data_IF_688368623583
#
_entry.id   IF_688368623583
#
_cell.length_a   1.000
_cell.length_b   1.000
_cell.length_c   1.000
_cell.angle_alpha   90.00
_cell.angle_beta   90.00
_cell.angle_gamma   90.00
#
_symmetry.space_group_name_H-M   'P 1'
#
loop_
_entity.id
_entity.type
_entity.pdbx_description
1 polymer ?
#
# COMPACT_ATOMS: atom_id res chain seq x y z
N UNK A 1 14.78 0.77 -8.92
CA UNK A 1 13.00 0.72 -8.93
C UNK A 1 12.86 2.41 -9.28
N UNK A 2 11.64 2.49 -9.97
CA UNK A 2 10.89 3.70 -9.91
C UNK A 2 10.09 4.39 -9.20
N UNK A 3 10.51 5.98 -8.54
CA UNK A 3 9.99 6.48 -7.70
C UNK A 3 8.34 6.10 -7.46
N UNK A 4 7.46 5.68 -6.61
CA UNK A 4 6.00 5.27 -6.61
C UNK A 4 5.89 4.23 -5.80
N UNK A 5 4.15 3.58 -6.43
CA UNK A 5 4.21 2.42 -5.42
C UNK A 5 3.48 1.48 -6.24
N UNK A 6 4.18 0.09 -5.90
CA UNK A 6 3.98 -1.27 -6.91
C UNK A 6 3.15 -2.35 -6.48
N UNK A 7 2.25 -3.06 -7.14
CA UNK A 7 1.79 -4.12 -6.57
C UNK A 7 2.04 -5.38 -7.52
N UNK A 8 3.05 -6.06 -7.22
CA UNK A 8 3.10 -7.27 -7.68
C UNK A 8 2.21 -8.51 -7.56
N UNK A 9 1.39 -9.44 -7.90
CA UNK A 9 0.68 -9.97 -7.76
C UNK A 9 1.79 -11.57 -7.84
N UNK A 10 1.96 -12.22 -6.58
CA UNK A 10 2.99 -13.44 -6.47
C UNK A 10 1.76 -14.48 -6.87
N UNK A 11 0.91 -14.76 -6.23
CA UNK A 11 0.04 -15.98 -6.20
C UNK A 11 -1.35 -15.53 -6.02
N UNK A 12 -2.49 -16.32 -6.71
CA UNK A 12 -3.83 -16.13 -6.17
C UNK A 12 -4.90 -17.55 -6.17
N UNK A 13 -5.38 -17.62 -5.44
CA UNK A 13 -6.83 -18.41 -5.53
C UNK A 13 -7.97 -17.96 -6.24
N UNK A 14 -9.07 -18.36 -5.53
CA UNK A 14 -10.82 -18.05 -6.14
C UNK A 14 -11.23 -17.27 -5.09
N UNK A 15 -10.50 -16.93 -3.81
CA UNK A 15 -10.66 -16.43 -2.19
C UNK A 15 -9.58 -15.38 -2.27
N UNK A 16 -8.00 -15.73 -2.13
CA UNK A 16 -7.46 -14.54 -1.61
C UNK A 16 -6.15 -14.02 -2.71
N UNK A 17 -5.40 -13.28 -2.80
CA UNK A 17 -4.36 -12.73 -3.64
C UNK A 17 -3.18 -12.48 -2.52
N UNK A 18 -2.10 -12.99 -3.16
CA UNK A 18 -1.14 -13.17 -2.34
C UNK A 18 -0.39 -11.55 -2.98
N UNK A 19 0.11 -10.38 -2.34
CA UNK A 19 0.70 -9.02 -3.35
C UNK A 19 1.73 -9.00 -2.63
N UNK A 20 2.67 -8.98 -3.44
CA UNK A 20 4.11 -7.66 -3.00
C UNK A 20 3.94 -6.40 -2.98
N UNK A 21 3.77 -5.77 -2.35
CA UNK A 21 3.72 -4.15 -2.21
C UNK A 21 5.13 -3.48 -1.98
N UNK A 22 5.63 -2.63 -3.11
CA UNK A 22 6.68 -1.95 -2.55
C UNK A 22 6.41 -0.56 -2.89
N UNK A 23 6.41 -0.05 -1.78
CA UNK A 23 7.01 1.90 -2.16
C UNK A 23 8.20 2.42 -1.97
N UNK A 24 8.75 3.21 -3.07
CA UNK A 24 9.74 4.26 -3.07
C UNK A 24 9.74 5.29 -2.97
N UNK A 25 10.25 6.04 -2.59
CA UNK A 25 10.51 7.59 -2.72
C UNK A 25 11.78 8.36 -3.45
N UNK A 26 12.89 7.64 -3.15
CA UNK A 26 14.10 7.93 -4.30
C UNK A 26 15.32 7.45 -2.61
N UNK A 27 15.07 7.21 -1.74
CA UNK A 27 15.72 7.73 -0.54
C UNK A 27 15.36 6.31 0.46
N UNK A 28 14.28 6.08 0.62
CA UNK A 28 13.43 5.17 1.65
C UNK A 28 12.75 4.59 0.96
N UNK A 29 12.92 3.28 1.25
CA UNK A 29 11.67 2.42 0.70
C UNK A 29 11.63 1.46 1.89
N UNK A 30 10.04 0.39 1.41
CA UNK A 30 9.54 -0.68 2.23
C UNK A 30 8.99 -1.59 1.27
N UNK A 31 8.83 -2.99 1.36
CA UNK A 31 8.33 -3.93 0.86
C UNK A 31 7.69 -4.79 1.98
N UNK A 32 6.10 -5.55 1.57
CA UNK A 32 5.42 -6.30 2.56
C UNK A 32 4.73 -7.28 1.59
N UNK A 33 4.52 -8.30 2.33
CA UNK A 33 3.67 -9.61 1.03
C UNK A 33 2.48 -9.61 1.92
N UNK A 34 1.72 -8.90 1.58
CA UNK A 34 0.01 -8.85 1.64
C UNK A 34 -0.78 -9.88 1.33
N UNK A 35 -1.83 -10.62 1.76
CA UNK A 35 -3.03 -11.49 1.85
C UNK A 35 -4.10 -10.65 1.66
N UNK A 36 -4.88 -10.55 0.67
CA UNK A 36 -5.97 -9.84 0.84
C UNK A 36 -7.54 -10.56 -0.20
N UNK A 37 -8.28 -10.22 0.14
CA UNK A 37 -9.29 -11.01 -0.51
C UNK A 37 -9.59 -10.23 -2.12
N UNK A 38 -10.12 -10.95 -3.00
CA UNK A 38 -10.21 -10.79 -4.57
C UNK A 38 -11.23 -9.77 -4.86
N UNK A 39 -11.75 -9.16 -3.85
CA UNK A 39 -12.55 -7.96 -3.67
C UNK A 39 -11.70 -6.69 -3.00
N UNK A 40 -10.85 -6.87 -2.19
CA UNK A 40 -10.44 -5.70 -1.48
C UNK A 40 -9.74 -4.95 -2.58
N UNK A 41 -8.81 -4.86 -3.32
CA UNK A 41 -8.32 -4.30 -4.56
C UNK A 41 -9.49 -3.50 -5.31
N UNK A 42 -10.79 -4.26 -5.63
CA UNK A 42 -11.78 -3.25 -6.36
C UNK A 42 -12.22 -2.31 -5.02
N UNK A 43 -12.55 -2.68 -4.05
CA UNK A 43 -12.87 -1.90 -2.99
C UNK A 43 -12.02 -0.81 -2.79
N UNK A 44 -10.33 -0.59 -2.81
CA UNK A 44 -9.49 0.03 -2.38
C UNK A 44 -9.53 0.68 -3.63
N UNK A 45 -9.70 0.32 -4.81
CA UNK A 45 -9.46 1.27 -6.10
C UNK A 45 -10.52 1.97 -6.46
N UNK A 46 -11.38 1.85 -5.69
CA UNK A 46 -13.10 2.15 -5.92
C UNK A 46 -13.09 3.44 -5.01
N UNK A 47 -13.01 3.01 -3.76
CA UNK A 47 -12.38 4.17 -2.98
C UNK A 47 -11.60 5.35 -3.41
N UNK A 48 -10.04 5.11 -4.18
CA UNK A 48 -9.69 6.44 -4.49
C UNK A 48 -10.29 6.51 -6.03
N UNK A 49 -11.59 6.49 -6.47
CA UNK A 49 -12.03 7.32 -7.91
C UNK A 49 -12.32 8.32 -7.69
N UNK A 50 -11.81 9.12 -8.57
CA UNK A 50 -11.60 10.45 -8.89
C UNK A 50 -11.22 11.16 -7.53
N UNK A 51 -10.53 10.88 -6.81
CA UNK A 51 -9.61 11.34 -6.04
C UNK A 51 -8.06 12.49 -7.15
N UNK A 52 -7.82 13.59 -6.78
CA UNK A 52 -8.74 14.28 -5.80
C UNK A 52 -9.27 14.57 -5.92
N UNK A 53 -10.72 15.09 -4.97
CA UNK A 53 -12.33 15.81 -5.26
C UNK A 53 -12.00 17.11 -5.56
N UNK A 54 -11.27 17.70 -4.49
CA UNK A 54 -10.79 18.93 -3.58
C UNK A 54 -9.75 18.93 -3.03
N UNK A 55 -9.07 20.06 -2.47
CA UNK A 55 -7.64 20.55 -2.35
C UNK A 55 -7.81 19.64 -0.79
N UNK A 56 -9.05 19.56 -0.10
CA UNK A 56 -8.66 19.43 0.91
C UNK A 56 -9.17 17.01 0.85
N UNK A 57 -9.43 16.62 -0.03
CA UNK A 57 -9.84 15.34 -0.29
C UNK A 57 -8.84 14.63 0.65
N UNK A 58 -9.19 14.02 1.24
CA UNK A 58 -8.05 12.90 2.15
C UNK A 58 -8.56 11.26 2.10
N UNK A 59 -7.72 10.37 1.71
CA UNK A 59 -8.44 9.03 1.54
C UNK A 59 -7.26 8.14 2.08
N UNK A 60 -7.66 7.05 2.52
CA UNK A 60 -7.11 6.15 3.25
C UNK A 60 -7.02 4.75 2.78
N UNK A 61 -6.39 3.74 2.60
CA UNK A 61 -6.30 2.68 2.16
C UNK A 61 -5.31 1.74 3.08
N UNK A 62 -6.01 0.55 3.96
CA UNK A 62 -4.74 0.00 4.66
C UNK A 62 -5.16 -1.21 3.75
N UNK A 63 -4.09 -2.34 3.55
CA UNK A 63 -4.24 -3.63 3.37
C UNK A 63 -3.03 -4.47 4.22
N UNK A 64 -3.29 -5.66 5.07
CA UNK A 64 -3.06 -6.16 5.43
C UNK A 64 -3.45 -6.17 7.25
N UNK A 65 -2.01 -6.22 7.56
CA UNK A 65 -2.67 -6.40 9.36
C UNK A 65 -1.57 -5.67 9.84
N UNK A 66 -1.34 -4.55 10.69
CA UNK A 66 -0.39 -3.53 11.69
C UNK A 66 -0.57 -4.34 12.73
N UNK A 67 -0.83 -5.03 13.58
CA UNK A 67 -1.55 -5.60 14.71
C UNK A 67 -0.24 -6.42 14.73
N UNK A 68 0.54 -5.86 15.38
CA UNK A 68 2.20 -7.02 15.96
C UNK A 68 2.12 -8.38 16.78
N UNK A 69 0.71 -8.33 17.38
CA UNK A 69 0.43 -10.05 17.68
C UNK A 69 0.20 -10.99 16.70
N UNK A 70 -0.04 -10.59 15.34
CA UNK A 70 -0.44 -11.06 13.99
C UNK A 70 1.18 -11.17 13.48
N UNK A 71 1.69 -12.08 13.02
CA UNK A 71 2.75 -12.84 11.99
C UNK A 71 2.04 -11.90 10.81
N UNK A 72 1.50 -10.47 10.43
CA UNK A 72 0.97 -10.60 9.21
C UNK A 72 2.17 -8.78 9.03
N UNK A 73 2.52 -9.49 7.52
CA UNK A 73 2.69 -7.78 6.74
C UNK A 73 1.36 -6.93 6.75
N UNK A 74 2.17 -5.05 6.43
CA UNK A 74 0.62 -4.60 6.01
C UNK A 74 1.43 -3.21 5.25
N UNK A 75 0.35 -2.69 4.51
CA UNK A 75 0.27 -1.29 3.98
C UNK A 75 -0.67 -0.55 4.26
N UNK A 76 -0.28 0.57 4.58
CA UNK A 76 -1.27 1.98 4.97
C UNK A 76 -0.87 3.26 3.87
N UNK A 77 -1.67 3.57 3.25
CA UNK A 77 -1.97 4.60 2.21
C UNK A 77 -2.72 5.57 2.55
N UNK A 78 -1.81 6.82 2.79
CA UNK A 78 -2.54 8.12 2.84
C UNK A 78 -2.55 9.10 2.11
N UNK A 79 -3.72 9.23 0.77
CA UNK A 79 -3.87 10.07 -0.07
C UNK A 79 -4.24 11.30 0.18
N UNK A 80 -3.46 12.51 -0.24
CA UNK A 80 -3.96 13.91 0.33
C UNK A 80 -3.29 15.11 -0.94
N UNK A 81 -4.21 16.70 -0.62
CA UNK A 81 -3.36 17.50 -2.05
C UNK A 81 -2.36 17.92 -0.64
N UNK A 82 -0.96 18.30 -1.03
CA UNK A 82 -0.10 19.19 -0.58
C UNK A 82 -0.62 20.66 -0.38
N UNK A 83 -1.16 21.21 -1.30
CA UNK A 83 -1.38 22.70 -1.29
C UNK A 83 -2.80 22.69 -1.92
N UNK A 84 -3.13 24.08 -1.95
CA UNK A 84 -4.50 24.47 -2.21
C UNK A 84 -4.90 24.37 -4.11
N UNK A 85 -3.77 23.91 -4.69
CA UNK A 85 -3.97 23.45 -5.78
C UNK A 85 -4.26 22.01 -6.31
N UNK A 86 -4.60 21.46 -5.22
CA UNK A 86 -4.51 20.16 -5.59
C UNK A 86 -3.55 19.05 -6.27
N UNK A 87 -2.34 19.39 -5.42
CA UNK A 87 -1.25 18.50 -5.83
C UNK A 87 -1.36 17.59 -5.15
N UNK A 88 -1.60 16.14 -6.10
CA UNK A 88 -2.04 14.78 -5.33
C UNK A 88 -0.63 14.11 -4.72
N UNK A 89 -0.47 13.76 -3.21
CA UNK A 89 0.72 12.93 -2.69
C UNK A 89 -0.42 11.88 -1.85
N UNK A 90 0.86 11.06 -2.00
CA UNK A 90 0.51 9.54 -0.97
C UNK A 90 1.94 9.61 -0.05
N UNK A 91 1.40 9.26 0.90
CA UNK A 91 2.11 8.60 2.56
C UNK A 91 2.11 7.25 2.18
N UNK A 92 3.29 6.18 2.86
CA UNK A 92 3.05 4.95 2.41
C UNK A 92 3.50 4.49 3.66
N UNK A 93 3.35 3.76 4.63
CA UNK A 93 3.78 2.90 5.86
C UNK A 93 3.71 1.55 5.61
N UNK A 94 4.70 1.08 5.49
CA UNK A 94 5.30 -0.54 5.13
C UNK A 94 5.54 -0.92 5.97
N UNK A 95 4.77 -2.02 7.21
CA UNK A 95 5.35 -2.91 7.68
C UNK A 95 5.23 -4.70 7.44
N UNK A 96 6.69 -4.85 7.41
CA UNK A 96 6.87 -6.29 6.99
C UNK A 96 7.27 -7.28 8.44
N UNK A 97 6.90 -8.57 8.59
CA UNK A 97 7.36 -9.05 10.59
C UNK A 97 8.54 -10.08 9.69
N UNK A 98 9.28 -10.09 7.60
CA UNK A 98 9.72 -10.33 7.37
C UNK A 98 11.21 -10.72 7.90
N UNK A 99 11.96 -10.51 9.17
CA UNK A 99 12.77 -10.17 9.67
C UNK A 99 13.76 -11.29 9.68
N UNK A 100 15.10 -11.40 8.79
CA UNK A 100 16.40 -11.53 8.24
C UNK A 100 17.24 -10.77 7.11
N UNK A 101 17.33 -10.25 6.94
CA UNK A 101 18.33 -9.82 6.19
C UNK A 101 19.34 -10.66 6.15
N UNK A 102 20.41 -11.60 5.45
CA UNK A 102 21.89 -11.91 5.60
C UNK A 102 21.83 -11.65 4.01
N UNK A 103 22.77 -11.93 3.21
CA UNK A 103 23.69 -12.08 2.57
C UNK A 103 24.63 -12.98 2.31
N UNK A 104 24.55 -14.56 1.40
CA UNK A 104 25.81 -15.42 1.41
C UNK A 104 26.49 -14.90 0.53
#
# INVERSE_FOLDING_TARGET
MEVGIEFQLIWRDNDVLNLRVLAWNGDFGGVAEIYEGVGDLHVAASNLRGFPNNPSDRREIVFGNFDRKCAADGVSMRFHCVDGAGHAYVEASVDSNYQRGGTI
#
